data_IF_940613366846
#
_entry.id   IF_940613366846
#
_cell.length_a   1.000
_cell.length_b   1.000
_cell.length_c   1.000
_cell.angle_alpha   90.00
_cell.angle_beta   90.00
_cell.angle_gamma   90.00
#
_symmetry.space_group_name_H-M   'P 1'
#
loop_
_entity.id
_entity.type
_entity.pdbx_description
1 polymer ?
#
# COMPACT_ATOMS: atom_id res chain seq x y z
N UNK A 1 12.81 13.18 -4.31
CA UNK A 1 11.47 12.88 -4.37
C UNK A 1 10.31 13.47 -2.86
N UNK A 2 9.54 13.82 -2.97
CA UNK A 2 8.55 14.20 -2.09
C UNK A 2 7.80 12.71 -1.52
N UNK A 3 7.12 12.86 -0.44
CA UNK A 3 6.56 11.41 -0.18
C UNK A 3 5.35 11.32 -0.83
N UNK A 4 4.55 12.48 -1.32
CA UNK A 4 3.29 12.63 -2.17
C UNK A 4 3.82 12.57 -3.76
N UNK A 5 5.28 12.26 -4.02
CA UNK A 5 5.97 12.11 -5.24
C UNK A 5 5.63 10.28 -5.04
N UNK A 6 6.06 9.77 -4.22
CA UNK A 6 6.39 8.37 -3.98
C UNK A 6 5.04 7.84 -3.88
N UNK A 7 3.87 8.63 -3.27
CA UNK A 7 2.85 7.48 -3.01
C UNK A 7 2.04 7.66 -4.38
N UNK A 8 2.35 8.65 -5.29
CA UNK A 8 1.72 8.88 -6.61
C UNK A 8 2.30 7.53 -7.74
N UNK A 9 3.77 7.50 -7.53
CA UNK A 9 4.70 6.13 -8.23
C UNK A 9 3.93 4.90 -7.59
N UNK A 10 3.89 4.68 -6.55
CA UNK A 10 3.36 3.26 -5.97
C UNK A 10 1.99 3.49 -6.20
N UNK A 11 1.11 4.10 -5.93
CA UNK A 11 -0.40 3.58 -6.60
C UNK A 11 -0.56 3.35 -7.98
N UNK A 12 0.04 4.36 -8.80
CA UNK A 12 0.21 4.13 -10.63
C UNK A 12 0.65 2.73 -10.80
N UNK A 13 1.76 2.17 -10.35
CA UNK A 13 2.15 0.71 -10.42
C UNK A 13 0.88 -0.34 -10.05
N UNK A 14 0.05 -0.22 -8.38
CA UNK A 14 -0.57 -1.30 -8.15
C UNK A 14 -1.90 -0.78 -8.98
N UNK A 15 -2.48 0.19 -9.70
CA UNK A 15 -3.50 0.57 -10.52
C UNK A 15 -3.44 -0.30 -11.72
N UNK A 16 -1.97 0.07 -12.14
CA UNK A 16 -1.53 -0.67 -13.52
C UNK A 16 -1.69 -2.41 -13.33
N UNK A 17 -1.30 -2.73 -11.88
CA UNK A 17 -1.52 -4.27 -11.91
C UNK A 17 -2.92 -4.62 -12.28
N UNK A 18 -3.44 -3.62 -11.52
CA UNK A 18 -5.28 -4.02 -11.01
C UNK A 18 -5.91 -3.92 -12.53
N UNK A 19 -5.55 -3.16 -13.65
CA UNK A 19 -5.42 -3.25 -14.93
C UNK A 19 -5.45 -4.09 -15.51
N UNK A 20 -4.15 -4.87 -15.56
CA UNK A 20 -3.60 -5.47 -16.39
C UNK A 20 -4.60 -7.08 -15.78
N UNK A 21 -4.91 -7.42 -14.95
CA UNK A 21 -5.47 -8.31 -13.95
C UNK A 21 -7.02 -8.57 -13.81
N UNK A 22 -7.28 -7.07 -14.61
CA UNK A 22 -9.36 -6.80 -14.06
C UNK A 22 -9.68 -6.91 -12.82
N UNK A 23 -9.18 -6.44 -12.22
CA UNK A 23 -9.02 -6.12 -10.93
C UNK A 23 -9.51 -4.71 -10.42
N UNK A 24 -10.55 -4.76 -9.44
CA UNK A 24 -11.64 -3.77 -9.35
C UNK A 24 -11.14 -3.11 -8.31
N UNK A 25 -10.32 -3.32 -7.45
CA UNK A 25 -9.28 -3.40 -6.06
C UNK A 25 -8.83 -4.17 -5.81
N UNK A 26 -7.97 -3.81 -4.87
CA UNK A 26 -6.77 -4.76 -3.92
C UNK A 26 -6.59 -3.98 -2.16
N UNK A 27 -6.82 -5.89 -1.97
CA UNK A 27 -6.45 -5.37 -0.31
C UNK A 27 -5.21 -5.76 0.69
N UNK A 28 -4.35 -4.88 0.57
CA UNK A 28 -3.10 -5.17 1.34
C UNK A 28 -2.91 -5.24 2.48
N UNK A 29 -2.58 -6.09 2.74
CA UNK A 29 -2.89 -7.09 4.57
C UNK A 29 -1.89 -6.98 5.26
N UNK A 30 -0.64 -7.42 4.85
CA UNK A 30 0.90 -7.49 5.29
C UNK A 30 1.38 -5.97 6.30
N UNK A 31 2.21 -6.06 7.01
CA UNK A 31 2.58 -5.28 7.78
C UNK A 31 3.72 -4.09 7.07
N UNK A 32 4.54 -5.09 6.06
CA UNK A 32 5.52 -4.32 5.08
C UNK A 32 5.01 -3.81 3.92
N UNK A 33 3.69 -4.04 3.76
CA UNK A 33 2.96 -3.72 2.23
C UNK A 33 2.54 -2.41 2.88
N UNK A 34 1.88 -2.04 4.28
CA UNK A 34 1.22 -0.63 4.89
C UNK A 34 2.48 0.00 4.80
N UNK A 35 3.28 -0.32 5.44
CA UNK A 35 4.90 0.68 5.54
C UNK A 35 5.05 1.37 4.25
N UNK A 36 5.15 -0.01 3.12
CA UNK A 36 5.24 0.48 1.97
C UNK A 36 4.37 1.69 1.24
N UNK A 37 3.18 1.13 1.07
CA UNK A 37 2.42 1.87 0.15
C UNK A 37 1.85 3.23 1.03
N UNK A 38 1.96 3.42 2.43
CA UNK A 38 2.30 4.29 3.03
C UNK A 38 3.07 5.75 3.08
N UNK A 39 4.57 5.00 2.47
CA UNK A 39 5.58 6.06 2.22
C UNK A 39 6.23 5.83 4.16
N UNK A 40 6.26 5.18 4.65
CA UNK A 40 6.30 4.99 6.01
C UNK A 40 5.64 6.46 6.92
N UNK A 41 6.61 6.13 8.25
CA UNK A 41 6.34 7.71 8.66
C UNK A 41 6.25 7.08 10.96
N UNK A 42 5.45 7.55 10.90
CA UNK A 42 5.02 7.14 12.77
C UNK A 42 4.45 5.82 11.96
N UNK A 43 5.00 4.84 12.90
CA UNK A 43 3.98 3.58 12.77
C UNK A 43 3.41 3.48 14.14
N UNK A 44 2.27 3.16 14.15
CA UNK A 44 1.51 3.28 16.01
C UNK A 44 1.11 1.95 16.01
N UNK A 45 1.61 0.70 15.06
CA UNK A 45 1.25 -0.48 14.97
C UNK A 45 2.24 -1.43 15.94
N UNK A 46 1.54 -2.30 16.25
CA UNK A 46 2.66 -3.11 16.98
C UNK A 46 3.57 -4.72 15.91
N UNK A 47 4.16 -4.76 15.98
CA UNK A 47 4.98 -5.59 15.07
C UNK A 47 4.73 -6.95 15.10
N UNK A 48 3.83 -7.33 13.61
CA UNK A 48 3.86 -8.84 13.72
C UNK A 48 3.31 -9.01 12.19
N UNK A 49 3.59 -10.48 11.56
CA UNK A 49 3.69 -10.78 10.32
C UNK A 49 2.40 -11.03 9.56
N UNK A 50 0.97 -10.40 9.92
CA UNK A 50 -0.21 -9.55 9.82
C UNK A 50 -0.57 -8.44 10.27
N UNK A 51 -0.56 -7.49 9.55
CA UNK A 51 -0.69 -6.42 9.73
C UNK A 51 -2.30 -6.32 10.42
N UNK A 52 -2.36 -4.93 11.42
CA UNK A 52 -3.55 -5.37 12.40
C UNK A 52 -4.28 -4.11 11.58
N UNK A 53 -3.73 -3.77 10.93
CA UNK A 53 -4.75 -2.77 9.86
C UNK A 53 -4.30 -3.14 7.96
N UNK A 54 -5.00 -2.70 7.30
CA UNK A 54 -4.92 -3.00 5.83
C UNK A 54 -5.31 -1.57 4.78
N UNK A 55 -4.98 -1.67 3.72
CA UNK A 55 -5.11 -0.58 2.98
C UNK A 55 -6.12 -1.22 1.58
N UNK A 56 -6.89 -0.50 1.58
CA UNK A 56 -7.90 -0.77 0.24
C UNK A 56 -7.51 0.47 -0.84
N UNK A 57 -6.99 -0.28 -1.82
CA UNK A 57 -6.77 0.48 -3.22
C UNK A 57 -7.44 0.48 -4.43
N UNK A 58 -8.28 1.18 -4.62
CA UNK A 58 -9.37 1.36 -5.88
C UNK A 58 -8.56 2.45 -6.88
#
# INVERSE_FOLDING_TARGET
>A
MTRKEELRIKLDRVRTLMSRLEFDGVFLKRQDDFSWLSCGGQNYIGWGDMGLCGLLVT
#
